data_IF_708589440874
#
_entry.id   IF_708589440874
#
_cell.length_a   1.000
_cell.length_b   1.000
_cell.length_c   1.000
_cell.angle_alpha   90.00
_cell.angle_beta   90.00
_cell.angle_gamma   90.00
#
_symmetry.space_group_name_H-M   'P 1'
#
loop_
_entity.id
_entity.type
_entity.pdbx_description
1 polymer ?
#
# COMPACT_ATOMS: atom_id res chain seq x y z
N UNK A 1 22.24 8.49 45.32
CA UNK A 1 21.04 9.28 44.21
C UNK A 1 21.52 9.39 42.46
N UNK A 2 22.54 10.09 42.50
CA UNK A 2 23.30 10.08 40.65
C UNK A 2 22.98 9.14 40.18
N UNK A 3 23.89 8.35 40.75
CA UNK A 3 24.54 7.30 40.66
C UNK A 3 23.09 6.07 39.81
N UNK A 4 22.19 6.26 40.90
CA UNK A 4 20.94 5.38 40.33
C UNK A 4 20.16 5.99 39.18
N UNK A 5 19.73 7.47 39.28
CA UNK A 5 19.37 8.13 38.07
C UNK A 5 20.10 7.85 36.69
N UNK A 6 21.50 8.28 36.89
CA UNK A 6 21.82 7.97 35.43
C UNK A 6 22.09 6.25 34.76
N UNK A 7 22.23 5.63 35.87
CA UNK A 7 21.67 4.01 35.45
C UNK A 7 20.48 4.06 34.91
N UNK A 8 19.30 4.32 35.18
CA UNK A 8 17.92 4.26 34.65
C UNK A 8 18.12 5.02 33.68
N UNK A 9 18.37 6.10 33.37
CA UNK A 9 18.74 6.75 32.66
C UNK A 9 18.92 6.39 31.25
N UNK A 10 20.04 5.75 31.76
CA UNK A 10 20.99 4.58 30.52
C UNK A 10 19.64 3.69 29.96
N UNK A 11 19.49 2.76 31.05
CA UNK A 11 18.23 2.20 30.54
C UNK A 11 17.13 2.29 29.52
N UNK A 12 17.17 3.58 30.37
CA UNK A 12 15.59 4.08 29.38
C UNK A 12 15.72 4.63 27.84
N UNK A 13 17.54 5.13 27.54
CA UNK A 13 17.76 5.63 26.58
C UNK A 13 17.45 4.34 25.48
N UNK A 14 18.21 3.43 26.10
CA UNK A 14 18.33 1.87 24.83
C UNK A 14 16.41 1.65 24.83
N UNK A 15 15.77 1.98 25.32
CA UNK A 15 14.38 1.08 25.56
C UNK A 15 13.49 2.05 24.41
N UNK A 16 14.03 3.57 24.56
CA UNK A 16 13.62 4.51 23.71
C UNK A 16 14.06 4.65 22.43
N UNK A 17 15.41 3.77 22.37
CA UNK A 17 15.77 3.76 20.98
C UNK A 17 15.56 2.93 20.41
N UNK A 18 14.94 1.48 20.90
CA UNK A 18 14.15 0.48 20.40
C UNK A 18 12.77 0.71 19.97
N UNK A 19 12.25 1.23 20.67
CA UNK A 19 10.59 1.64 20.19
C UNK A 19 11.25 2.35 19.02
N UNK A 20 11.75 3.46 19.37
CA UNK A 20 12.19 4.72 17.81
C UNK A 20 12.21 3.76 16.15
N UNK A 21 13.40 2.77 16.70
CA UNK A 21 13.66 1.69 15.39
C UNK A 21 12.36 0.85 15.03
N UNK A 22 11.63 0.79 15.71
CA UNK A 22 10.29 -0.09 15.88
C UNK A 22 8.78 0.79 15.76
N UNK A 23 8.98 1.90 15.80
CA UNK A 23 7.41 2.41 15.37
C UNK A 23 7.08 2.73 14.10
N UNK A 24 7.97 2.86 13.36
CA UNK A 24 7.69 3.04 11.88
C UNK A 24 7.09 1.81 11.47
N UNK A 25 7.65 0.43 11.45
CA UNK A 25 6.99 -0.60 11.24
C UNK A 25 5.55 -0.65 11.84
N UNK A 26 5.36 -1.00 13.09
CA UNK A 26 4.10 -0.81 14.22
C UNK A 26 2.85 0.49 13.47
N UNK A 27 3.21 1.47 13.35
CA UNK A 27 2.59 2.10 12.41
C UNK A 27 2.09 2.44 11.11
N UNK A 28 3.09 1.87 9.65
CA UNK A 28 2.75 1.41 8.70
C UNK A 28 2.27 0.13 8.86
N UNK A 29 2.20 -0.89 9.63
CA UNK A 29 1.30 -1.59 9.68
C UNK A 29 -0.19 -2.21 10.21
N UNK A 30 0.14 -0.70 11.13
CA UNK A 30 -1.64 -0.43 11.25
C UNK A 30 -2.21 0.27 10.25
N UNK A 31 -1.09 1.26 9.53
CA UNK A 31 -1.79 2.15 8.89
C UNK A 31 -2.52 0.96 7.57
N UNK A 32 -1.58 0.16 6.89
CA UNK A 32 -1.77 -0.29 5.79
C UNK A 32 -2.86 -1.32 5.94
N UNK A 33 -2.18 -2.06 7.24
CA UNK A 33 -3.70 -3.21 7.64
C UNK A 33 -5.29 -2.71 8.18
N UNK A 34 -5.27 -1.71 8.93
CA UNK A 34 -6.43 -1.26 9.43
C UNK A 34 -7.27 -0.17 8.70
N UNK A 35 -6.71 0.75 7.89
CA UNK A 35 -6.91 1.48 6.81
C UNK A 35 -7.18 1.87 5.72
N UNK A 36 -5.77 1.04 5.73
CA UNK A 36 -5.81 0.78 3.66
C UNK A 36 -6.49 -0.43 3.48
N UNK A 37 -6.00 -1.44 4.34
CA UNK A 37 -6.78 -2.97 4.05
C UNK A 37 -8.03 -2.81 3.91
N UNK A 38 -8.86 -2.35 4.64
CA UNK A 38 -10.40 -2.56 4.61
C UNK A 38 -10.87 -1.62 2.82
N UNK A 39 -10.32 -0.54 2.90
CA UNK A 39 -10.69 0.02 1.11
C UNK A 39 -10.31 -0.75 0.59
N UNK A 40 -9.47 -1.58 0.25
CA UNK A 40 -8.97 -2.48 -0.80
C UNK A 40 -9.86 -3.54 -0.76
N UNK A 41 -9.94 -4.31 0.54
CA UNK A 41 -11.14 -5.17 0.50
C UNK A 41 -12.19 -4.64 0.21
N UNK A 42 -12.79 -3.54 0.19
CA UNK A 42 -14.11 -3.34 0.15
C UNK A 42 -14.43 -2.87 -1.79
N UNK A 43 -13.11 -2.09 -2.20
CA UNK A 43 -12.86 -2.12 -3.69
C UNK A 43 -12.82 -3.36 -4.44
N UNK A 44 -12.04 -4.02 -3.72
CA UNK A 44 -11.88 -5.77 -4.50
C UNK A 44 -13.00 -6.26 -4.75
N UNK A 45 -14.14 -6.10 -3.18
CA UNK A 45 -15.40 -6.70 -3.67
C UNK A 45 -16.83 -6.04 -4.16
N UNK A 46 -16.01 -4.41 -4.30
CA UNK A 46 -17.40 -4.04 -5.29
C UNK A 46 -16.79 -3.73 -6.62
N UNK A 47 -15.72 -3.68 -7.30
CA UNK A 47 -15.04 -3.32 -8.52
C UNK A 47 -14.36 -4.29 -8.58
N UNK A 48 -14.29 -5.21 -10.54
CA UNK A 48 -13.66 -6.35 -10.75
C UNK A 48 -12.64 -5.19 -12.26
N UNK A 49 -11.45 -4.30 -11.84
CA UNK A 49 -11.18 -3.68 -12.73
C UNK A 49 -10.10 -4.81 -13.69
N UNK A 50 -9.62 -5.50 -13.00
CA UNK A 50 -8.67 -6.55 -13.57
C UNK A 50 -10.05 -8.05 -14.81
N UNK A 51 -11.15 -7.71 -14.10
CA UNK A 51 -12.02 -8.44 -14.60
C UNK A 51 -11.94 -10.39 -14.36
N UNK A 52 -11.13 -10.66 -13.59
CA UNK A 52 -10.99 -11.64 -12.80
C UNK A 52 -12.03 -12.70 -12.41
N UNK A 53 -13.40 -11.99 -12.21
CA UNK A 53 -14.89 -12.61 -11.95
C UNK A 53 -14.72 -13.22 -12.94
N UNK A 54 -14.85 -13.12 -14.09
CA UNK A 54 -15.66 -13.05 -15.49
C UNK A 54 -14.75 -15.31 -15.31
N UNK A 55 -15.62 -15.96 -14.71
CA UNK A 55 -14.71 -17.30 -14.44
C UNK A 55 -14.68 -18.26 -16.13
N UNK A 56 -15.61 -17.58 -16.75
CA UNK A 56 -16.12 -18.29 -17.79
C UNK A 56 -15.99 -17.34 -19.33
N UNK A 57 -15.19 -17.02 -20.44
CA UNK A 57 -14.71 -16.09 -21.03
C UNK A 57 -13.89 -16.87 -22.35
N UNK A 58 -14.28 -16.91 -23.82
CA UNK A 58 -13.69 -17.24 -24.52
C UNK A 58 -12.21 -16.80 -24.98
N UNK A 59 -12.00 -15.25 -24.52
CA UNK A 59 -10.97 -14.66 -24.09
C UNK A 59 -10.34 -13.64 -23.19
N UNK A 60 -9.58 -13.59 -23.21
CA UNK A 60 -9.17 -12.17 -21.65
C UNK A 60 -8.71 -11.31 -22.51
N UNK A 61 -8.36 -10.89 -24.00
CA UNK A 61 -8.13 -9.94 -24.65
C UNK A 61 -9.31 -8.79 -24.29
N UNK A 62 -8.72 -7.81 -23.78
CA UNK A 62 -9.60 -6.50 -23.85
C UNK A 62 -9.72 -5.71 -25.21
N UNK A 63 -10.77 -5.24 -25.21
CA UNK A 63 -10.73 -4.79 -26.50
C UNK A 63 -10.55 -3.57 -26.12
N UNK A 64 -9.19 -3.10 -27.60
CA UNK A 64 -8.35 -1.48 -27.70
C UNK A 64 -9.49 -0.72 -28.28
N UNK A 65 -9.62 0.88 -27.67
CA UNK A 65 -10.50 1.22 -28.43
C UNK A 65 -9.68 1.73 -29.95
N UNK A 66 -10.40 1.85 -30.75
CA UNK A 66 -10.17 2.55 -31.95
C UNK A 66 -9.65 3.98 -31.65
N UNK A 67 -8.29 4.30 -32.08
CA UNK A 67 -7.60 5.26 -32.21
C UNK A 67 -8.35 6.28 -33.41
N UNK A 68 -8.80 7.34 -33.40
CA UNK A 68 -9.28 8.08 -34.00
C UNK A 68 -8.07 8.38 -35.82
N UNK A 69 -8.77 8.63 -36.80
CA UNK A 69 -7.88 8.26 -38.50
C UNK A 69 -7.24 9.93 -38.37
N UNK A 70 -6.90 10.45 -37.39
CA UNK A 70 -6.36 11.94 -36.94
C UNK A 70 -4.50 11.99 -37.70
N UNK A 71 -4.35 13.00 -38.32
CA UNK A 71 -2.65 13.14 -38.53
C UNK A 71 -2.10 13.22 -37.00
N UNK A 72 -2.51 13.99 -36.37
CA UNK A 72 -2.23 14.29 -35.32
C UNK A 72 -2.19 12.98 -34.02
N UNK A 73 -2.55 12.07 -33.88
CA UNK A 73 -2.91 10.93 -33.59
C UNK A 73 -1.90 10.05 -34.12
N UNK A 74 -1.81 9.78 -35.53
CA UNK A 74 -0.76 8.68 -36.24
C UNK A 74 0.88 9.57 -36.05
N UNK A 75 0.95 10.93 -36.06
CA UNK A 75 2.24 11.12 -35.15
C UNK A 75 3.06 11.11 -33.94
N UNK A 76 2.43 10.26 -32.96
CA UNK A 76 2.53 10.03 -32.01
C UNK A 76 2.97 8.41 -31.49
N UNK A 77 2.94 7.80 -33.03
CA UNK A 77 3.40 6.45 -32.62
C UNK A 77 4.65 6.40 -33.21
#
# INVERSE_FOLDING_TARGET
MMAVLSRAWQAWRRVAHWIGEKQAIVVYTVLYFAVIGPIALVRRMVTDPLQLRARRRESFWLPRAAIPPTLDEARKQ
#
